data_IF_860206899463
#
_entry.id   IF_860206899463
#
_cell.length_a   1.000
_cell.length_b   1.000
_cell.length_c   1.000
_cell.angle_alpha   90.00
_cell.angle_beta   90.00
_cell.angle_gamma   90.00
#
_symmetry.space_group_name_H-M   'P 1'
#
loop_
_entity.id
_entity.type
_entity.pdbx_description
1 polymer ?
#
# COMPACT_ATOMS: atom_id res chain seq x y z
N UNK A 1 -74.62 -5.10 31.96
CA UNK A 1 -75.64 -4.70 30.41
C UNK A 1 -74.64 -3.47 30.04
N UNK A 2 -74.72 -3.56 28.77
CA UNK A 2 -74.12 -2.56 28.49
C UNK A 2 -72.70 -2.49 28.16
N UNK A 3 -71.47 -2.30 27.38
CA UNK A 3 -71.39 -1.81 26.19
C UNK A 3 -71.07 0.01 26.15
N UNK A 4 -70.04 0.79 25.36
CA UNK A 4 -68.80 0.13 25.13
C UNK A 4 -68.24 1.47 24.90
N UNK A 5 -66.56 1.47 24.82
CA UNK A 5 -65.90 2.25 23.41
C UNK A 5 -65.49 3.86 24.18
N UNK A 6 -64.60 3.81 24.15
CA UNK A 6 -63.67 4.10 23.29
C UNK A 6 -61.91 5.03 24.14
N UNK A 7 -61.04 5.26 23.38
CA UNK A 7 -59.84 5.08 22.49
C UNK A 7 -58.49 4.83 22.82
N UNK A 8 -57.73 4.97 21.93
CA UNK A 8 -56.02 4.87 22.17
C UNK A 8 -55.61 6.13 22.62
N UNK A 9 -54.31 6.18 23.41
CA UNK A 9 -53.20 6.24 23.20
C UNK A 9 -51.48 5.57 23.50
N UNK A 10 -50.86 5.45 22.58
CA UNK A 10 -50.02 5.04 22.81
C UNK A 10 -48.60 6.24 22.93
N UNK A 11 -47.61 5.02 23.95
CA UNK A 11 -46.16 5.71 23.57
C UNK A 11 -44.96 4.85 24.91
N UNK A 12 -44.66 4.01 23.66
CA UNK A 12 -43.10 2.72 24.63
C UNK A 12 -42.18 3.87 24.68
N UNK A 13 -41.60 4.34 25.46
CA UNK A 13 -40.43 5.43 25.23
C UNK A 13 -39.26 4.46 26.11
N UNK A 14 -38.51 3.51 25.23
CA UNK A 14 -37.23 2.61 25.55
C UNK A 14 -36.34 3.80 25.28
N UNK A 15 -36.02 4.73 25.75
CA UNK A 15 -34.44 5.23 25.47
C UNK A 15 -33.28 4.32 25.40
N UNK A 16 -33.18 4.09 24.04
CA UNK A 16 -32.39 3.73 23.36
C UNK A 16 -30.74 4.46 23.80
N UNK A 17 -30.11 4.89 24.47
CA UNK A 17 -29.13 5.80 24.58
C UNK A 17 -28.22 5.06 23.41
N UNK A 18 -28.17 4.94 22.58
CA UNK A 18 -27.08 5.40 21.17
C UNK A 18 -26.13 5.76 21.75
N UNK A 19 -24.82 5.76 22.89
CA UNK A 19 -23.58 6.42 22.51
C UNK A 19 -22.61 6.26 21.44
N UNK A 20 -23.12 7.02 20.26
CA UNK A 20 -22.44 7.04 19.15
C UNK A 20 -21.27 7.99 19.92
N UNK A 21 -20.39 7.23 19.68
CA UNK A 21 -18.90 7.49 20.19
C UNK A 21 -18.34 8.50 19.10
N UNK A 22 -18.76 9.68 19.66
CA UNK A 22 -18.12 10.61 18.65
C UNK A 22 -16.60 10.76 18.93
N UNK A 23 -15.71 10.32 17.65
CA UNK A 23 -14.43 10.62 17.15
C UNK A 23 -14.02 11.82 17.69
N UNK A 24 -13.17 12.72 18.58
CA UNK A 24 -12.86 13.92 18.68
C UNK A 24 -11.66 14.21 17.73
N UNK A 25 -11.85 15.41 16.42
CA UNK A 25 -10.66 15.82 15.85
C UNK A 25 -9.99 16.27 16.64
N UNK A 26 -8.77 16.11 16.17
CA UNK A 26 -7.36 16.13 16.98
C UNK A 26 -7.31 17.35 17.11
N UNK A 27 -6.95 18.30 18.37
CA UNK A 27 -6.63 19.86 18.75
C UNK A 27 -5.97 20.53 17.97
N UNK A 28 -4.38 19.64 17.27
CA UNK A 28 -3.62 20.35 16.56
C UNK A 28 -2.94 19.12 15.30
N UNK A 29 -2.54 18.99 14.05
CA UNK A 29 -1.51 18.35 13.79
C UNK A 29 -0.46 18.36 13.19
N UNK A 30 0.88 17.75 13.41
CA UNK A 30 2.25 18.08 13.20
C UNK A 30 2.57 18.28 11.89
N UNK A 31 3.54 19.67 11.54
CA UNK A 31 3.06 20.14 10.76
C UNK A 31 3.65 19.21 8.77
N UNK A 32 3.99 18.18 9.16
CA UNK A 32 4.15 17.08 8.13
C UNK A 32 2.58 16.82 7.66
N UNK A 33 1.85 16.41 8.65
CA UNK A 33 0.32 16.06 8.46
C UNK A 33 -0.40 17.42 8.05
N UNK A 34 -0.47 18.27 7.58
CA UNK A 34 -0.92 19.25 7.07
C UNK A 34 -0.75 19.72 6.13
N UNK A 35 -1.88 20.05 4.64
CA UNK A 35 -1.30 20.77 3.55
C UNK A 35 -0.52 21.51 2.83
N UNK A 36 -1.17 22.23 4.02
CA UNK A 36 -0.16 24.37 3.56
C UNK A 36 0.98 24.10 3.62
N UNK A 37 1.97 23.06 4.45
CA UNK A 37 3.34 22.73 4.80
C UNK A 37 3.99 22.55 3.53
N UNK A 38 3.00 22.10 2.45
CA UNK A 38 3.27 21.63 1.40
C UNK A 38 3.15 22.37 -0.43
N UNK A 39 2.70 23.32 0.06
CA UNK A 39 2.53 24.70 -0.94
C UNK A 39 2.00 23.79 -2.01
N UNK A 40 0.91 23.52 -1.75
CA UNK A 40 -0.03 22.82 -2.73
C UNK A 40 -0.71 23.78 -3.45
N UNK A 41 -1.14 23.35 -5.12
CA UNK A 41 -1.82 24.78 -5.35
C UNK A 41 -2.33 23.37 -6.47
N UNK A 42 -4.09 23.55 -6.40
CA UNK A 42 -4.83 22.50 -6.92
C UNK A 42 -4.95 23.05 -8.53
N UNK A 43 -4.39 24.01 -8.61
CA UNK A 43 -4.53 24.48 -10.66
C UNK A 43 -3.60 24.12 -11.18
N UNK A 44 -1.79 23.70 -10.31
CA UNK A 44 -0.59 23.42 -10.72
C UNK A 44 -0.94 21.58 -11.35
N UNK A 45 0.08 21.90 -12.80
CA UNK A 45 0.40 20.35 -13.28
C UNK A 45 1.03 19.48 -12.27
N UNK A 46 0.30 18.77 -12.39
CA UNK A 46 0.68 17.00 -11.50
C UNK A 46 2.88 17.16 -11.64
N UNK A 47 2.82 17.27 -12.95
CA UNK A 47 4.64 17.08 -13.51
C UNK A 47 5.12 18.38 -12.57
N UNK A 48 4.91 19.98 -12.16
CA UNK A 48 5.28 20.47 -11.32
C UNK A 48 5.12 20.32 -9.96
N UNK A 49 4.24 19.06 -9.63
CA UNK A 49 4.70 18.50 -7.99
C UNK A 49 5.71 17.76 -7.82
N UNK A 50 6.48 17.39 -9.37
CA UNK A 50 7.57 16.63 -8.94
C UNK A 50 8.44 17.18 -8.68
N UNK A 51 9.27 17.33 -7.55
CA UNK A 51 10.48 18.44 -7.02
C UNK A 51 11.60 17.30 -6.16
N UNK A 52 12.22 18.46 -5.63
CA UNK A 52 12.90 17.90 -4.30
C UNK A 52 12.30 17.86 -3.05
N UNK A 53 12.64 16.75 -2.44
CA UNK A 53 11.80 16.86 -0.78
C UNK A 53 11.91 17.82 -0.08
N UNK A 54 10.35 18.17 0.74
CA UNK A 54 11.11 19.24 1.67
C UNK A 54 11.84 18.74 2.97
N UNK A 55 12.58 19.86 3.08
CA UNK A 55 13.77 19.42 4.12
C UNK A 55 13.41 19.06 5.49
N UNK A 56 12.30 19.06 6.31
CA UNK A 56 11.53 18.86 7.39
C UNK A 56 11.24 17.27 7.12
N UNK A 57 10.25 16.94 6.08
CA UNK A 57 10.38 15.37 5.11
C UNK A 57 11.32 14.66 5.64
N UNK A 58 12.46 14.64 4.76
CA UNK A 58 13.41 14.08 4.76
C UNK A 58 14.20 14.04 6.15
N UNK A 59 14.34 15.03 7.15
CA UNK A 59 14.64 14.75 8.38
C UNK A 59 13.71 13.75 9.17
N UNK A 60 12.70 14.19 8.71
CA UNK A 60 11.58 13.35 9.56
C UNK A 60 11.98 11.32 9.07
N UNK A 61 11.82 11.06 7.77
CA UNK A 61 12.67 10.17 6.93
C UNK A 61 13.84 9.47 7.52
N UNK A 62 15.14 10.01 7.66
CA UNK A 62 16.12 10.35 8.23
C UNK A 62 16.04 10.02 9.69
N UNK A 63 14.96 10.77 10.44
CA UNK A 63 14.67 10.21 11.85
C UNK A 63 14.17 8.90 12.35
N UNK A 64 13.19 8.50 11.27
CA UNK A 64 12.14 7.46 11.44
C UNK A 64 12.69 6.29 11.58
N UNK A 65 13.36 5.90 9.87
CA UNK A 65 14.07 4.61 9.78
C UNK A 65 15.72 5.07 10.23
N UNK A 66 16.45 5.59 10.66
CA UNK A 66 17.49 5.58 11.33
C UNK A 66 18.36 5.68 10.67
N UNK A 67 18.54 6.74 9.28
CA UNK A 67 19.10 6.68 8.47
C UNK A 67 19.44 8.14 7.51
N UNK A 68 20.55 8.72 8.90
CA UNK A 68 21.25 9.83 8.16
C UNK A 68 21.66 9.85 7.27
N UNK A 69 21.93 8.99 5.88
CA UNK A 69 22.84 9.18 5.04
C UNK A 69 21.53 9.44 3.89
N UNK A 70 20.27 8.77 4.18
CA UNK A 70 19.50 9.59 3.24
C UNK A 70 19.77 10.98 2.53
N UNK A 71 19.66 11.14 1.46
CA UNK A 71 19.49 12.41 0.36
C UNK A 71 18.24 12.44 -0.01
N UNK A 72 18.01 13.82 -0.56
CA UNK A 72 17.31 14.87 -1.04
C UNK A 72 18.07 14.09 -2.95
N UNK A 73 16.93 13.91 -3.65
CA UNK A 73 17.16 13.47 -5.02
C UNK A 73 16.56 14.53 -5.95
N UNK A 74 17.19 15.41 -6.67
CA UNK A 74 16.37 16.66 -7.75
C UNK A 74 16.27 15.63 -8.98
N UNK A 75 14.90 15.70 -9.59
CA UNK A 75 14.29 14.69 -10.46
C UNK A 75 15.13 15.50 -11.43
N UNK A 76 15.00 14.68 -12.63
CA UNK A 76 15.74 15.24 -14.17
C UNK A 76 14.19 15.35 -14.61
N UNK A 77 14.48 16.18 -15.74
CA UNK A 77 13.32 16.48 -17.14
C UNK A 77 13.46 14.33 -17.64
N UNK A 78 14.07 13.46 -17.25
CA UNK A 78 13.60 12.69 -18.22
C UNK A 78 13.47 11.83 -16.81
N UNK A 79 13.15 11.79 -15.41
CA UNK A 79 13.06 11.16 -14.68
C UNK A 79 10.89 11.67 -14.17
N UNK A 80 10.91 13.16 -14.55
CA UNK A 80 9.60 13.63 -14.75
C UNK A 80 8.95 12.94 -15.68
N UNK A 81 9.57 12.72 -17.28
CA UNK A 81 8.77 12.38 -18.21
C UNK A 81 8.43 10.76 -18.14
N UNK A 82 9.71 9.90 -17.68
CA UNK A 82 9.60 8.62 -17.15
C UNK A 82 8.27 8.43 -16.15
N UNK A 83 8.28 9.05 -15.36
CA UNK A 83 7.16 9.03 -14.51
C UNK A 83 5.86 9.32 -14.64
N UNK A 84 5.87 10.43 -15.57
CA UNK A 84 4.76 10.82 -16.39
C UNK A 84 3.86 9.51 -17.45
N UNK A 85 5.37 9.36 -18.02
CA UNK A 85 5.01 7.90 -18.79
C UNK A 85 3.83 7.10 -18.02
N UNK A 86 4.49 6.28 -16.99
CA UNK A 86 4.17 5.06 -16.26
C UNK A 86 2.94 5.63 -16.01
N UNK A 87 2.28 6.67 -15.26
CA UNK A 87 1.33 7.00 -14.51
C UNK A 87 0.37 7.00 -15.52
N UNK A 88 0.22 7.12 -16.97
CA UNK A 88 -0.37 6.73 -18.20
C UNK A 88 -1.00 5.37 -18.10
N UNK A 89 0.18 4.72 -17.21
CA UNK A 89 -0.37 3.18 -17.25
C UNK A 89 -0.86 2.95 -16.60
N UNK A 90 -1.52 3.43 -15.55
CA UNK A 90 -2.03 2.93 -14.32
C UNK A 90 -3.75 3.08 -15.04
N UNK A 91 -4.63 3.04 -14.13
CA UNK A 91 -5.91 2.79 -14.49
C UNK A 91 -6.77 4.62 -14.64
N UNK A 92 -7.18 5.01 -15.25
CA UNK A 92 -7.85 6.51 -15.20
C UNK A 92 -8.34 6.70 -14.18
N UNK A 93 -8.35 6.63 -12.50
CA UNK A 93 -8.99 6.72 -11.58
C UNK A 93 -7.36 7.45 -10.96
N UNK A 94 -6.78 6.85 -10.74
CA UNK A 94 -4.84 7.20 -10.03
C UNK A 94 -4.65 8.74 -10.93
N UNK A 95 -5.03 9.03 -12.17
CA UNK A 95 -4.41 10.30 -12.82
C UNK A 95 -5.62 11.20 -11.94
N UNK A 96 -6.74 10.95 -11.90
CA UNK A 96 -7.68 12.11 -11.67
C UNK A 96 -7.58 12.13 -9.97
N UNK A 97 -7.46 11.13 -9.36
CA UNK A 97 -6.84 11.24 -7.70
C UNK A 97 -5.66 12.39 -7.52
N UNK A 98 -4.75 11.50 -8.14
CA UNK A 98 -3.66 12.69 -8.50
C UNK A 98 -3.45 14.00 -8.80
N UNK A 99 -4.37 14.19 -9.30
CA UNK A 99 -4.30 15.87 -9.65
C UNK A 99 -5.31 16.36 -8.79
N UNK A 100 -6.14 16.04 -8.33
CA UNK A 100 -6.87 16.10 -7.05
C UNK A 100 -6.58 16.46 -5.75
N UNK A 101 -5.40 15.43 -5.40
CA UNK A 101 -4.88 15.14 -3.98
C UNK A 101 -3.36 14.38 -3.53
N UNK A 102 -2.83 14.47 -5.04
CA UNK A 102 -1.88 14.48 -4.82
C UNK A 102 -0.70 15.72 -5.15
N UNK A 103 -0.18 15.87 -3.12
CA UNK A 103 0.15 17.18 -2.70
C UNK A 103 1.85 17.12 -3.20
N UNK A 104 2.59 16.48 -3.53
CA UNK A 104 4.10 16.24 -4.00
C UNK A 104 4.54 15.13 -4.17
N UNK A 105 5.07 14.52 -5.42
CA UNK A 105 5.93 13.45 -6.24
C UNK A 105 7.27 14.18 -5.65
N UNK A 106 7.80 13.66 -4.85
CA UNK A 106 9.47 13.38 -4.36
C UNK A 106 10.30 12.49 -4.61
N UNK A 107 11.56 12.52 -4.54
CA UNK A 107 12.52 11.22 -4.88
C UNK A 107 13.48 11.01 -3.21
N UNK A 108 14.41 10.68 -2.75
CA UNK A 108 14.98 10.27 -1.69
C UNK A 108 16.41 9.13 -2.15
N UNK A 109 17.30 9.36 -2.11
CA UNK A 109 18.18 8.46 -2.42
C UNK A 109 18.56 7.74 -1.20
N UNK A 110 18.94 6.89 -0.94
CA UNK A 110 19.27 5.58 -0.22
C UNK A 110 18.19 5.42 0.43
N UNK A 111 17.08 5.63 0.51
CA UNK A 111 15.48 5.04 0.81
C UNK A 111 15.60 3.86 1.02
N UNK A 112 14.88 3.78 2.18
CA UNK A 112 14.78 1.76 2.15
C UNK A 112 13.58 1.43 1.30
N UNK A 113 12.99 0.39 0.62
CA UNK A 113 12.86 -0.20 -0.24
C UNK A 113 12.24 0.75 -1.57
N UNK A 114 10.96 0.59 -2.28
CA UNK A 114 10.79 1.05 -3.28
C UNK A 114 10.41 2.94 -3.12
N UNK A 115 9.47 3.00 -1.80
CA UNK A 115 8.77 4.09 -2.04
C UNK A 115 7.99 4.03 -0.61
N UNK A 116 7.37 5.44 -0.77
CA UNK A 116 6.48 5.76 1.01
C UNK A 116 5.48 6.70 0.58
N UNK A 117 4.27 6.05 0.89
CA UNK A 117 2.75 7.29 0.82
C UNK A 117 2.61 7.78 2.12
N UNK A 118 2.36 9.20 2.59
CA UNK A 118 1.97 9.18 3.32
C UNK A 118 1.02 10.59 3.43
N UNK A 119 0.11 10.55 4.66
CA UNK A 119 -1.20 11.38 4.16
C UNK A 119 -0.61 12.37 5.07
N UNK A 120 -1.46 13.83 4.34
CA UNK A 120 -1.75 15.33 4.85
C UNK A 120 -3.47 15.27 4.64
N UNK A 121 -3.40 16.35 5.74
CA UNK A 121 -5.43 17.34 5.82
C UNK A 121 -5.21 17.99 5.49
N UNK A 122 -6.28 18.70 4.83
CA UNK A 122 -6.30 19.77 3.87
C UNK A 122 -7.40 20.31 4.08
N UNK A 123 -8.07 21.77 3.48
CA UNK A 123 -9.43 22.01 3.61
C UNK A 123 -10.76 21.51 3.81
N UNK A 124 -11.19 21.37 5.17
CA UNK A 124 -12.62 20.34 5.05
C UNK A 124 -12.54 19.71 5.12
N UNK A 125 -11.30 19.05 6.08
CA UNK A 125 -10.79 17.89 6.80
C UNK A 125 -10.49 16.56 5.61
N UNK A 126 -10.23 17.13 4.23
CA UNK A 126 -9.95 16.34 3.44
C UNK A 126 -8.89 15.39 3.67
N UNK A 127 -8.55 14.60 3.00
CA UNK A 127 -7.20 13.26 2.95
C UNK A 127 -6.61 13.92 1.48
N UNK A 128 -5.05 14.06 1.73
CA UNK A 128 -4.54 14.32 0.46
C UNK A 128 -3.17 13.69 1.05
N UNK A 129 -2.63 13.45 -0.50
CA UNK A 129 -1.02 12.69 0.29
C UNK A 129 0.23 13.14 -0.85
N UNK A 130 1.41 12.19 0.16
CA UNK A 130 2.73 12.81 -0.60
C UNK A 130 2.88 10.91 -0.99
N UNK A 131 3.62 11.44 -2.45
CA UNK A 131 4.21 9.90 -2.81
C UNK A 131 6.07 10.61 -2.65
N UNK A 132 6.65 9.29 -2.11
CA UNK A 132 8.46 9.44 -2.27
C UNK A 132 8.82 8.35 -2.59
N UNK A 133 9.70 8.36 -3.44
CA UNK A 133 10.34 7.15 -4.09
C UNK A 133 11.86 6.80 -4.04
N UNK A 134 11.71 5.77 -4.64
CA UNK A 134 13.84 5.45 -4.18
C UNK A 134 14.37 5.71 -6.06
N UNK A 135 15.14 6.92 -6.71
CA UNK A 135 15.42 7.10 -7.23
C UNK A 135 16.35 5.89 -7.96
N UNK A 136 16.78 5.42 -7.18
CA UNK A 136 17.37 3.61 -7.96
C UNK A 136 16.14 2.83 -8.78
N UNK A 137 14.70 3.12 -8.25
CA UNK A 137 13.98 2.28 -9.17
C UNK A 137 13.55 3.19 -10.23
N UNK A 138 14.38 3.88 -11.12
CA UNK A 138 14.36 4.39 -12.11
C UNK A 138 14.87 3.71 -13.40
N UNK A 139 16.51 3.07 -12.32
CA UNK A 139 17.32 2.56 -13.65
C UNK A 139 16.89 0.95 -13.59
N UNK A 140 16.95 0.60 -11.93
CA UNK A 140 16.81 -1.09 -12.37
C UNK A 140 15.40 -1.54 -13.23
N UNK A 141 15.74 -2.78 -13.42
CA UNK A 141 14.35 -3.45 -13.82
C UNK A 141 13.23 -3.58 -12.82
N UNK A 142 12.16 -3.92 -13.57
CA UNK A 142 11.13 -4.54 -12.46
C UNK A 142 11.61 -5.91 -11.77
N UNK A 143 11.76 -6.76 -12.79
CA UNK A 143 12.23 -8.44 -12.16
C UNK A 143 13.01 -8.11 -11.13
N UNK A 144 14.44 -7.17 -11.40
CA UNK A 144 15.29 -6.61 -10.43
C UNK A 144 14.94 -6.36 -9.29
N UNK A 145 14.46 -5.24 -9.36
CA UNK A 145 13.25 -4.42 -8.04
C UNK A 145 12.41 -5.27 -7.35
N UNK A 146 11.84 -6.30 -7.93
CA UNK A 146 10.85 -7.35 -7.21
C UNK A 146 11.86 -8.39 -6.53
N UNK A 147 12.67 -8.95 -7.15
CA UNK A 147 13.42 -10.01 -6.78
C UNK A 147 14.94 -9.25 -5.62
N UNK A 148 15.13 -8.25 -5.75
CA UNK A 148 15.31 -7.30 -4.36
C UNK A 148 14.74 -7.12 -3.18
N UNK A 149 13.30 -6.94 -3.71
CA UNK A 149 12.52 -6.79 -2.25
C UNK A 149 12.56 -8.44 -1.78
N UNK A 150 11.51 -9.57 -2.29
CA UNK A 150 11.67 -10.90 -1.99
C UNK A 150 12.85 -11.54 -1.25
N UNK A 151 14.47 -11.45 -1.89
CA UNK A 151 15.47 -11.62 -1.35
C UNK A 151 15.46 -11.09 -0.21
N UNK A 152 15.02 -9.62 0.58
CA UNK A 152 15.20 -9.46 1.80
C UNK A 152 14.38 -9.67 2.75
N UNK A 153 13.22 -10.67 2.40
CA UNK A 153 12.63 -11.56 3.44
C UNK A 153 13.78 -12.50 4.38
N UNK A 154 14.95 -13.19 3.43
CA UNK A 154 15.22 -14.64 3.90
C UNK A 154 16.95 -13.91 4.52
N UNK A 155 17.94 -14.55 5.33
CA UNK A 155 18.80 -15.13 5.54
C UNK A 155 19.60 -15.87 4.55
N UNK A 156 20.91 -15.28 4.04
CA UNK A 156 21.36 -16.19 2.52
C UNK A 156 22.23 -17.10 3.26
N UNK A 157 22.15 -18.10 1.91
CA UNK A 157 22.58 -19.97 2.54
C UNK A 157 23.60 -20.32 0.59
N UNK A 158 24.41 -20.32 1.07
CA UNK A 158 25.03 -21.10 -0.58
C UNK A 158 24.31 -22.10 -1.60
N UNK A 159 24.29 -21.66 -2.26
CA UNK A 159 23.08 -22.34 -3.26
C UNK A 159 21.74 -22.70 -3.54
N UNK A 160 21.10 -21.33 -2.56
CA UNK A 160 19.83 -21.22 -2.43
C UNK A 160 19.99 -19.59 -2.79
N UNK A 161 18.51 -19.54 -3.86
CA UNK A 161 18.23 -18.33 -4.05
C UNK A 161 16.64 -17.96 -4.54
N UNK A 162 16.32 -17.00 -4.27
CA UNK A 162 14.95 -16.16 -4.52
C UNK A 162 14.82 -15.18 -6.05
N UNK A 163 13.70 -15.41 -6.82
CA UNK A 163 14.13 -14.28 -7.61
C UNK A 163 12.38 -14.18 -8.13
N UNK A 164 12.55 -12.95 -9.01
CA UNK A 164 11.14 -12.27 -8.93
C UNK A 164 10.83 -12.52 -11.09
N UNK A 165 10.45 -12.89 -11.84
CA UNK A 165 10.09 -12.73 -13.26
C UNK A 165 9.21 -11.61 -13.05
N UNK A 166 8.97 -10.70 -13.57
CA UNK A 166 7.83 -9.37 -13.73
C UNK A 166 7.91 -9.17 -15.13
N UNK A 167 8.96 -9.56 -16.28
CA UNK A 167 9.65 -8.89 -17.46
C UNK A 167 10.48 -8.04 -17.01
N UNK A 168 11.06 -7.91 -18.86
CA UNK A 168 12.33 -7.20 -18.84
C UNK A 168 12.11 -5.29 -19.38
N UNK A 169 10.42 -5.09 -19.81
CA UNK A 169 9.90 -4.23 -20.24
C UNK A 169 9.98 -2.34 -19.55
N UNK A 170 9.41 -2.86 -18.08
CA UNK A 170 9.62 -1.60 -17.21
C UNK A 170 10.45 -1.45 -16.11
N UNK A 171 10.97 -0.68 -15.74
CA UNK A 171 11.63 -0.17 -14.73
C UNK A 171 10.97 -0.43 -13.17
N UNK A 172 11.79 -0.76 -12.20
CA UNK A 172 11.21 -0.94 -10.73
C UNK A 172 10.36 0.35 -10.88
N UNK A 173 10.25 1.35 -11.02
CA UNK A 173 9.51 2.77 -10.44
C UNK A 173 8.02 2.28 -11.22
N UNK A 174 7.63 1.22 -12.05
CA UNK A 174 6.41 1.15 -12.58
C UNK A 174 5.84 0.15 -11.47
N UNK A 175 6.70 -0.58 -10.61
CA UNK A 175 6.01 -1.29 -9.36
C UNK A 175 5.99 -0.02 -8.11
N UNK A 176 7.00 0.76 -8.46
CA UNK A 176 6.71 1.63 -7.10
C UNK A 176 5.34 2.85 -7.53
N UNK A 177 5.34 3.25 -8.36
CA UNK A 177 4.68 4.02 -9.05
C UNK A 177 2.75 3.56 -8.87
N UNK A 178 2.98 1.87 -8.65
CA UNK A 178 1.32 1.17 -8.56
C UNK A 178 0.86 1.57 -7.49
N UNK A 179 2.27 0.74 -6.42
CA UNK A 179 2.12 0.80 -5.11
C UNK A 179 1.79 1.71 -4.30
N UNK A 180 2.48 2.55 -4.42
CA UNK A 180 2.22 3.67 -3.90
C UNK A 180 0.85 4.63 -4.47
N UNK A 181 1.33 4.67 -5.31
CA UNK A 181 -0.36 5.16 -6.45
C UNK A 181 -1.50 4.27 -5.56
N UNK A 182 -2.06 3.26 -4.95
CA UNK A 182 -2.91 2.65 -4.85
C UNK A 182 -2.87 3.36 -2.99
N UNK A 183 -2.16 3.51 -2.64
CA UNK A 183 -2.21 3.53 -0.90
C UNK A 183 -2.94 5.48 -1.17
N UNK A 184 -2.31 5.78 -1.73
CA UNK A 184 -2.41 7.25 -2.35
C UNK A 184 -3.91 7.27 -2.93
N UNK A 185 -4.63 6.42 -3.40
CA UNK A 185 -5.81 6.52 -3.88
C UNK A 185 -7.01 5.52 -2.74
N UNK A 186 -6.32 5.09 -2.11
CA UNK A 186 -6.90 4.20 -0.66
C UNK A 186 -7.12 6.05 0.09
N UNK A 187 -6.02 6.13 0.88
CA UNK A 187 -6.08 8.03 1.31
C UNK A 187 -7.79 8.86 0.84
N UNK A 188 -7.11 8.99 -0.30
CA UNK A 188 -8.46 9.78 -1.16
C UNK A 188 -9.67 9.41 -1.13
N UNK A 189 -10.17 8.40 -1.25
CA UNK A 189 -11.38 7.69 -1.41
C UNK A 189 -11.75 6.34 -0.60
N UNK A 190 -10.85 6.04 0.69
CA UNK A 190 -11.37 4.87 1.48
C UNK A 190 -11.77 3.72 1.17
N UNK A 191 -10.64 2.89 0.43
CA UNK A 191 -11.11 1.83 -0.43
C UNK A 191 -11.45 0.52 0.78
N UNK A 192 -9.60 0.83 1.50
CA UNK A 192 -9.58 0.03 2.78
C UNK A 192 -10.68 0.34 3.85
N UNK A 193 -10.38 0.03 4.86
CA UNK A 193 -11.30 0.34 6.17
C UNK A 193 -10.11 1.33 7.25
N UNK A 194 -9.17 1.39 6.70
CA UNK A 194 -7.87 2.82 6.88
C UNK A 194 -6.92 2.47 6.10
N UNK A 195 -6.33 3.35 5.19
CA UNK A 195 -5.14 3.03 4.50
C UNK A 195 -3.31 2.93 5.82
N UNK A 196 -4.01 3.53 6.68
CA UNK A 196 -2.33 3.82 8.12
C UNK A 196 -2.91 3.86 9.45
N UNK A 197 -2.29 3.10 10.24
CA UNK A 197 -3.18 3.01 11.62
C UNK A 197 -2.53 3.86 12.44
N UNK A 198 -1.41 5.17 11.57
CA UNK A 198 -0.52 6.30 12.34
C UNK A 198 -1.86 7.44 12.53
N UNK A 199 -2.44 7.29 11.04
CA UNK A 199 -3.95 7.99 10.58
C UNK A 199 -4.68 8.68 11.96
N UNK A 200 -5.32 9.62 12.28
CA UNK A 200 -5.97 9.44 13.56
C UNK A 200 -7.21 9.21 12.80
N UNK A 201 -8.08 8.72 13.87
CA UNK A 201 -9.22 7.57 13.30
C UNK A 201 -10.21 8.64 13.15
N UNK A 202 -10.40 10.10 13.45
CA UNK A 202 -11.55 11.17 12.92
C UNK A 202 -10.74 11.20 11.43
N UNK A 203 -9.88 10.61 10.67
CA UNK A 203 -10.15 10.95 9.14
C UNK A 203 -10.09 9.45 8.00
N UNK A 204 -10.06 8.46 8.85
CA UNK A 204 -10.63 7.58 8.31
C UNK A 204 -11.85 7.38 7.89
N UNK A 205 -11.92 6.57 7.02
CA UNK A 205 -13.29 6.47 6.14
C UNK A 205 -14.78 6.23 7.18
N UNK A 206 -15.77 6.91 7.37
CA UNK A 206 -17.03 6.54 7.92
C UNK A 206 -17.61 5.13 7.13
N UNK A 207 -17.21 4.62 6.07
CA UNK A 207 -17.69 3.05 5.41
C UNK A 207 -16.52 3.34 4.56
N UNK A 208 -16.35 2.30 4.21
CA UNK A 208 -14.86 1.69 3.23
C UNK A 208 -15.85 1.68 1.54
N UNK A 209 -15.27 1.98 0.56
CA UNK A 209 -15.51 1.34 -0.72
C UNK A 209 -15.64 -0.03 -0.96
N UNK A 210 -15.07 -0.79 -0.36
CA UNK A 210 -14.61 -2.09 -0.70
C UNK A 210 -15.35 -3.22 0.31
N UNK A 211 -16.26 -2.06 1.37
CA UNK A 211 -17.39 -2.41 2.26
C UNK A 211 -16.41 -4.22 3.05
N UNK A 212 -17.09 -5.40 3.03
CA UNK A 212 -17.32 -6.38 3.77
C UNK A 212 -15.34 -6.81 2.90
N UNK A 213 -15.01 -6.69 1.90
CA UNK A 213 -14.23 -7.72 1.22
C UNK A 213 -12.79 -7.73 2.06
N UNK A 214 -12.17 -6.51 2.62
CA UNK A 214 -10.76 -6.64 3.66
C UNK A 214 -11.37 -7.70 4.58
N UNK A 215 -12.81 -7.36 5.50
CA UNK A 215 -13.00 -7.95 6.57
C UNK A 215 -13.54 -10.03 5.82
N UNK A 216 -13.85 -10.05 5.17
CA UNK A 216 -12.92 -11.51 4.58
C UNK A 216 -11.95 -12.51 4.71
N UNK A 217 -10.58 -11.56 4.79
CA UNK A 217 -9.35 -12.31 5.36
C UNK A 217 -8.78 -11.50 6.02
N UNK A 218 -9.43 -10.21 6.85
CA UNK A 218 -8.22 -9.81 7.94
C UNK A 218 -9.65 -9.93 8.90
N UNK A 219 -9.14 -9.64 10.46
CA UNK A 219 -9.36 -9.71 11.25
C UNK A 219 -9.12 -8.36 12.11
N UNK A 220 -8.17 -7.54 12.07
CA UNK A 220 -7.42 -6.56 11.98
C UNK A 220 -6.41 -6.23 10.84
N UNK A 221 -5.88 -4.82 11.50
CA UNK A 221 -5.15 -4.11 10.29
C UNK A 221 -4.24 -4.95 9.83
N UNK A 222 -2.94 -5.89 10.45
CA UNK A 222 -1.97 -6.44 10.37
C UNK A 222 -2.44 -8.34 10.75
N UNK A 223 -3.96 -8.31 10.98
CA UNK A 223 -3.96 -9.84 11.51
C UNK A 223 -5.20 -10.29 10.74
N UNK A 224 -4.63 -11.05 9.93
CA UNK A 224 -5.61 -11.90 9.01
C UNK A 224 -6.56 -13.01 10.19
N UNK A 225 -7.76 -13.51 9.25
CA UNK A 225 -8.19 -14.39 9.75
C UNK A 225 -7.00 -16.08 9.99
N UNK A 226 -7.06 -16.84 11.09
CA UNK A 226 -6.40 -18.42 10.97
C UNK A 226 -6.74 -19.26 9.58
N UNK A 227 -7.74 -19.30 8.55
CA UNK A 227 -8.26 -19.48 7.19
C UNK A 227 -7.76 -18.64 6.61
N UNK A 228 -6.82 -18.11 6.48
CA UNK A 228 -5.99 -16.81 5.74
C UNK A 228 -4.53 -16.71 5.75
N UNK A 229 -3.63 -16.86 7.35
CA UNK A 229 -2.90 -17.12 7.72
C UNK A 229 -2.13 -18.22 7.15
N UNK A 230 -0.40 -18.01 7.18
CA UNK A 230 0.49 -19.21 6.54
C UNK A 230 1.69 -19.24 7.60
N UNK A 231 2.35 -20.39 7.31
CA UNK A 231 3.64 -20.67 8.05
C UNK A 231 4.90 -20.11 8.45
N UNK A 232 5.02 -18.88 8.79
CA UNK A 232 6.46 -18.01 8.86
C UNK A 232 5.88 -16.79 8.50
N UNK A 233 4.70 -15.85 7.87
CA UNK A 233 3.96 -14.71 7.52
C UNK A 233 4.51 -13.64 8.48
N UNK A 234 4.48 -14.08 10.08
CA UNK A 234 4.52 -13.07 11.13
C UNK A 234 6.20 -13.08 10.94
N UNK A 235 7.24 -13.97 10.95
CA UNK A 235 8.46 -13.77 10.76
C UNK A 235 8.80 -12.89 9.39
N UNK A 236 8.21 -12.67 8.42
CA UNK A 236 8.55 -11.44 7.35
C UNK A 236 8.74 -10.87 7.42
N UNK A 237 9.78 -9.89 6.81
CA UNK A 237 10.37 -8.53 7.37
C UNK A 237 11.04 -8.38 5.72
N UNK A 238 11.03 -6.90 5.57
CA UNK A 238 11.55 -6.48 4.24
C UNK A 238 12.56 -5.71 4.38
N UNK A 239 13.29 -5.55 3.57
CA UNK A 239 14.46 -4.33 3.74
C UNK A 239 15.77 -4.16 5.40
N UNK A 240 15.28 -5.12 6.13
CA UNK A 240 15.87 -5.00 7.45
C UNK A 240 15.04 -4.42 8.29
N UNK A 241 13.76 -3.69 7.96
CA UNK A 241 12.74 -3.55 8.68
C UNK A 241 12.30 -4.54 9.83
N UNK A 242 12.33 -4.20 11.10
CA UNK A 242 11.38 -4.99 12.40
C UNK A 242 12.38 -5.73 12.67
N UNK A 243 13.68 -5.62 12.32
CA UNK A 243 15.02 -6.72 12.96
C UNK A 243 15.39 -7.58 12.15
N UNK A 244 15.07 -7.27 10.74
CA UNK A 244 15.00 -8.63 9.90
C UNK A 244 16.10 -8.62 8.94
N UNK A 245 16.57 -9.82 7.67
CA UNK A 245 15.47 -10.97 7.75
C UNK A 245 15.81 -11.83 8.41
N UNK A 246 14.32 -12.55 9.33
CA UNK A 246 14.33 -13.35 10.16
C UNK A 246 14.13 -15.01 9.78
N UNK A 247 13.76 -14.90 8.19
CA UNK A 247 13.52 -16.18 8.13
C UNK A 247 14.68 -17.25 7.54
N UNK A 248 15.27 -18.59 7.78
CA UNK A 248 16.78 -18.75 6.66
C UNK A 248 15.82 -19.04 5.22
N UNK A 249 16.77 -18.70 4.77
CA UNK A 249 16.24 -18.96 2.59
C UNK A 249 16.11 -20.42 2.77
N UNK A 250 16.52 -21.50 3.58
CA UNK A 250 16.34 -22.90 3.86
C UNK A 250 14.68 -22.97 3.56
N UNK A 251 14.17 -22.36 4.54
CA UNK A 251 12.48 -22.20 4.80
C UNK A 251 11.88 -21.60 3.82
N UNK A 252 12.20 -21.19 2.64
CA UNK A 252 11.21 -20.54 1.75
C UNK A 252 10.55 -21.21 1.11
N UNK A 253 10.96 -22.45 1.02
CA UNK A 253 9.74 -23.52 0.60
C UNK A 253 8.60 -23.43 1.41
N UNK A 254 8.27 -23.31 2.65
CA UNK A 254 7.16 -23.73 3.21
C UNK A 254 6.37 -22.18 3.70
N UNK A 255 7.13 -21.07 3.36
CA UNK A 255 6.48 -19.69 3.33
C UNK A 255 6.13 -19.75 2.04
N UNK A 256 6.88 -19.39 0.71
CA UNK A 256 5.54 -20.06 -0.20
C UNK A 256 4.40 -21.21 -0.54
N UNK A 257 4.75 -22.09 -0.16
CA UNK A 257 3.80 -23.21 -0.30
C UNK A 257 3.18 -22.78 0.65
N UNK A 258 2.93 -21.53 1.82
CA UNK A 258 2.23 -21.40 2.48
C UNK A 258 1.44 -20.58 1.59
N UNK A 259 2.04 -18.93 0.99
CA UNK A 259 1.33 -18.23 0.69
C UNK A 259 1.04 -18.39 -0.43
N UNK A 260 1.07 -20.04 -1.37
CA UNK A 260 0.45 -20.30 -2.58
C UNK A 260 -1.17 -20.68 -2.27
N UNK A 261 -1.31 -21.28 -1.07
CA UNK A 261 -2.66 -21.51 -0.31
C UNK A 261 -3.33 -20.50 0.82
N UNK A 262 -2.83 -19.23 0.16
CA UNK A 262 -3.71 -18.04 1.27
C UNK A 262 -4.61 -16.51 -0.02
N UNK A 263 -5.64 -16.05 0.43
CA UNK A 263 -5.65 -15.16 -0.44
C UNK A 263 -4.53 -14.33 -0.49
N UNK A 264 -3.31 -14.43 -0.49
CA UNK A 264 -2.29 -13.03 -0.36
C UNK A 264 -1.68 -13.01 -1.70
N UNK A 265 -1.52 -11.76 -2.62
CA UNK A 265 -0.91 -11.72 -3.90
C UNK A 265 0.94 -11.81 -3.56
N UNK A 266 1.29 -11.68 -2.49
CA UNK A 266 2.91 -11.77 -2.28
C UNK A 266 3.23 -11.64 -0.76
N UNK A 267 4.33 -12.17 -0.44
CA UNK A 267 4.78 -11.55 1.14
C UNK A 267 4.52 -10.79 1.67
N UNK A 268 4.60 -9.50 0.60
CA UNK A 268 4.51 -7.79 0.99
C UNK A 268 3.44 -8.27 1.10
N UNK A 269 2.08 -8.00 0.85
CA UNK A 269 0.74 -7.50 0.68
C UNK A 269 0.09 -8.62 1.71
N UNK A 270 0.87 -9.51 2.46
CA UNK A 270 0.84 -10.69 3.82
C UNK A 270 1.00 -9.75 4.98
N UNK A 271 1.09 -8.54 5.11
CA UNK A 271 1.49 -7.80 6.14
C UNK A 271 0.68 -7.16 7.00
N UNK A 272 -0.13 -6.00 5.81
CA UNK A 272 -1.37 -5.34 6.05
C UNK A 272 -2.57 -5.26 5.40
N UNK A 273 -3.99 -4.69 5.32
CA UNK A 273 -4.48 -4.75 4.15
C UNK A 273 -4.71 -3.91 3.24
N UNK A 274 -3.96 -2.83 3.39
CA UNK A 274 -3.13 -1.50 2.81
C UNK A 274 -2.25 -2.19 1.93
N UNK A 275 -1.23 -2.80 2.47
CA UNK A 275 -0.49 -3.73 1.64
C UNK A 275 -0.62 -4.74 0.49
N UNK A 276 -2.02 -5.63 1.34
CA UNK A 276 -2.57 -6.09 0.14
C UNK A 276 -3.61 -5.91 -0.71
N UNK A 277 -4.14 -4.56 -0.60
CA UNK A 277 -5.01 -3.56 -1.51
C UNK A 277 -3.61 -3.16 -2.74
N UNK A 278 -2.52 -2.39 -2.05
CA UNK A 278 -1.55 -2.01 -2.82
C UNK A 278 -1.05 -3.26 -4.03
N UNK A 279 -0.79 -4.57 -3.23
CA UNK A 279 -0.20 -5.58 -4.07
C UNK A 279 -0.92 -5.84 -5.03
N UNK A 280 -2.47 -6.50 -4.67
CA UNK A 280 -3.56 -7.17 -5.36
C UNK A 280 -3.91 -5.87 -6.88
N UNK A 281 -3.37 -4.54 -6.51
CA UNK A 281 -4.34 -3.84 -7.48
C UNK A 281 -2.85 -3.25 -8.63
N UNK A 282 -1.77 -3.63 -7.80
CA UNK A 282 -0.38 -3.36 -8.65
C UNK A 282 -0.16 -4.80 -9.81
N UNK A 283 -0.21 -5.97 -9.32
CA UNK A 283 -0.53 -6.78 -9.54
C UNK A 283 -1.54 -7.56 -11.07
N UNK A 284 -2.72 -7.06 -10.27
CA UNK A 284 -3.52 -7.17 -11.47
C UNK A 284 -3.18 -6.33 -12.86
N UNK A 285 -2.65 -4.80 -12.51
CA UNK A 285 -2.16 -4.10 -13.53
C UNK A 285 -1.35 -4.47 -14.25
N UNK A 286 -0.08 -4.82 -13.52
CA UNK A 286 1.25 -5.61 -14.25
C UNK A 286 1.04 -6.85 -15.19
N UNK A 287 -0.36 -7.69 -14.90
CA UNK A 287 0.03 -8.86 -14.92
C UNK A 287 -1.25 -8.99 -16.29
N UNK A 288 -2.79 -8.16 -15.80
CA UNK A 288 -3.93 -7.90 -16.97
C UNK A 288 -3.96 -6.80 -17.86
N UNK A 289 -3.59 -5.64 -17.34
CA UNK A 289 -3.58 -4.71 -18.46
C UNK A 289 -1.93 -4.51 -18.57
N UNK A 290 -1.24 -4.82 -18.77
CA UNK A 290 0.30 -4.48 -18.73
C UNK A 290 1.01 -5.97 -19.43
N UNK A 291 -0.34 -7.49 -19.11
CA UNK A 291 0.74 -8.19 -20.13
C UNK A 291 2.26 -8.44 -19.34
N UNK A 292 2.77 -8.34 -18.58
CA UNK A 292 4.13 -8.56 -17.76
C UNK A 292 3.67 -10.17 -17.14
N UNK A 293 4.56 -10.78 -16.79
CA UNK A 293 4.32 -12.38 -15.89
C UNK A 293 4.62 -11.39 -14.10
N UNK A 294 3.83 -12.74 -13.70
CA UNK A 294 4.53 -12.58 -12.18
C UNK A 294 4.84 -14.20 -11.77
N UNK A 295 6.00 -14.46 -11.64
CA UNK A 295 6.38 -15.31 -11.17
C UNK A 295 7.67 -15.52 -9.98
N UNK A 296 7.33 -15.88 -8.92
CA UNK A 296 8.61 -16.57 -8.18
C UNK A 296 9.06 -17.32 -8.34
N UNK A 297 10.31 -17.26 -7.88
CA UNK A 297 11.27 -18.85 -8.43
C UNK A 297 12.22 -18.96 -7.31
N UNK A 298 11.55 -20.23 -6.72
CA UNK A 298 12.62 -20.26 -5.75
C UNK A 298 13.69 -21.29 -6.27
N UNK A 299 15.06 -21.29 -5.68
CA UNK A 299 16.22 -21.88 -5.76
C UNK A 299 16.85 -22.74 -5.18
N UNK A 300 16.81 -24.09 -5.23
CA UNK A 300 17.55 -24.54 -4.10
C UNK A 300 18.97 -25.34 -4.69
N UNK A 301 19.69 -25.78 -4.04
CA UNK A 301 20.78 -26.61 -4.61
C UNK A 301 20.76 -27.29 -6.28
N UNK A 302 20.28 -28.55 -5.60
CA UNK A 302 19.68 -29.22 -7.00
C UNK A 302 18.19 -29.30 -7.62
N UNK A 303 17.80 -28.05 -7.44
CA UNK A 303 15.75 -28.25 -8.16
C UNK A 303 16.21 -26.40 -7.79
N UNK A 304 14.59 -26.60 -8.77
CA UNK A 304 14.20 -24.76 -9.05
C UNK A 304 12.09 -25.25 -9.09
N UNK A 305 12.05 -24.50 -8.39
CA UNK A 305 10.25 -23.99 -8.24
C UNK A 305 10.15 -22.83 -8.56
N UNK A 306 8.48 -22.92 -9.05
CA UNK A 306 8.05 -21.36 -9.46
C UNK A 306 6.37 -21.29 -9.21
N UNK A 307 6.12 -20.47 -8.62
CA UNK A 307 5.15 -20.13 -8.06
C UNK A 307 4.81 -18.91 -9.04
N UNK A 308 3.46 -18.60 -9.58
CA UNK A 308 2.49 -17.80 -10.43
C UNK A 308 1.49 -17.64 -9.39
N UNK A 309 1.34 -16.57 -8.81
CA UNK A 309 0.29 -16.07 -7.04
C UNK A 309 -1.21 -16.06 -8.28
N UNK A 310 -0.83 -14.78 -9.45
CA UNK A 310 -2.04 -14.62 -10.10
C UNK A 310 -3.19 -15.96 -10.91
N UNK A 311 -2.57 -17.18 -10.07
CA UNK A 311 -3.65 -18.40 -11.14
C UNK A 311 -4.06 -18.78 -9.69
N UNK A 312 -3.73 -18.51 -8.81
CA UNK A 312 -4.68 -19.08 -7.52
C UNK A 312 -5.49 -18.15 -6.95
N UNK A 313 -6.63 -18.47 -5.77
CA UNK A 313 -6.94 -17.57 -5.03
C UNK A 313 -6.75 -15.59 -5.05
N UNK A 314 -5.33 -15.52 -4.99
CA UNK A 314 -4.80 -14.30 -4.98
C UNK A 314 -5.28 -13.38 -5.94
N UNK A 315 -5.15 -14.44 -7.55
CA UNK A 315 -5.86 -13.56 -8.68
C UNK A 315 -6.83 -13.54 -8.75
N UNK A 316 -8.04 -14.25 -8.20
CA UNK A 316 -9.24 -14.14 -8.42
C UNK A 316 -9.60 -12.63 -7.67
N UNK A 317 -9.23 -12.80 -6.22
CA UNK A 317 -9.21 -11.35 -5.25
C UNK A 317 -8.58 -10.52 -6.13
N UNK A 318 -7.82 -10.39 -7.24
CA UNK A 318 -7.22 -9.52 -7.79
C UNK A 318 -8.04 -9.00 -8.90
N UNK A 319 -9.04 -9.75 -9.30
CA UNK A 319 -10.55 -9.30 -9.81
C UNK A 319 -11.17 -8.20 -9.14
N UNK A 320 -11.47 -9.32 -8.09
CA UNK A 320 -12.52 -8.47 -7.20
C UNK A 320 -11.82 -7.21 -6.80
N UNK A 321 -10.68 -6.48 -6.47
CA UNK A 321 -10.16 -5.14 -6.07
C UNK A 321 -10.31 -4.21 -6.75
N UNK A 322 -10.50 -4.81 -8.40
CA UNK A 322 -10.38 -3.88 -9.52
C UNK A 322 -11.78 -3.30 -10.29
N UNK A 323 -12.85 -4.54 -9.69
CA UNK A 323 -14.28 -3.97 -10.18
C UNK A 323 -14.86 -3.12 -9.21
#
# INVERSE_FOLDING_TARGET
MKRASLLRFLCLAVLLSVVSGCVKRPADLPALGRLETFGFDPASRLEDRITVIPPAMLNHYRDWDKRPDYAAYKPSDSDKALLMEYLRLLPPVYERTFKARCAGIYFVSGLMGNGITTWVIGPEDKVYFNITLNPAALKTGLSETLTKRERSCFIPRSGWDVKVDAGGKYKGLLYALLHEGAHGLDYAAGISPYCDDTMPKYYWPAESVSGSFFNKTWSDYSVPYKRSDFHGRDLVTFYGLGGGPKIDITEAKYVYEGLEKSPFMSLYGSKSWAEDLAELATFAVLTGKLGQPYKVLIQYPDSLTTLEPMKGDAGARAGEALS
#
